data_IF_467528581720
#
_entry.id   IF_467528581720
#
_cell.length_a   1.000
_cell.length_b   1.000
_cell.length_c   1.000
_cell.angle_alpha   90.00
_cell.angle_beta   90.00
_cell.angle_gamma   90.00
#
_symmetry.space_group_name_H-M   'P 1'
#
loop_
_entity.id
_entity.type
_entity.pdbx_description
1 polymer ?
#
# COMPACT_ATOMS: atom_id res chain seq x y z
N UNK A 1 -9.16 5.60 -8.64
CA UNK A 1 -8.12 6.41 -9.06
C UNK A 1 -7.73 7.52 -8.02
N UNK A 2 -7.28 7.59 -6.91
CA UNK A 2 -7.38 8.64 -6.21
C UNK A 2 -6.16 8.83 -4.59
N UNK A 3 -6.10 7.45 -4.14
CA UNK A 3 -5.13 7.11 -2.95
C UNK A 3 -3.59 7.43 -3.17
N UNK A 4 -3.37 7.17 -4.05
CA UNK A 4 -1.51 7.85 -4.68
C UNK A 4 -1.70 9.09 -4.24
N UNK A 5 -2.44 10.12 -5.06
CA UNK A 5 -2.11 11.65 -5.04
C UNK A 5 -2.03 12.09 -3.49
N UNK A 6 -3.51 11.63 -3.12
CA UNK A 6 -3.21 12.13 -1.53
C UNK A 6 -2.05 11.34 -0.60
N UNK A 7 -1.62 10.87 -0.86
CA UNK A 7 -0.32 9.97 -0.52
C UNK A 7 0.57 10.60 -0.46
N UNK A 8 0.93 11.40 -1.53
CA UNK A 8 2.44 12.09 -1.85
C UNK A 8 2.28 13.52 -1.50
N UNK A 9 0.57 14.27 -1.74
CA UNK A 9 0.29 15.32 -0.87
C UNK A 9 0.36 15.09 0.39
N UNK A 10 0.06 14.27 0.80
CA UNK A 10 0.23 14.01 2.54
C UNK A 10 1.40 14.67 3.13
N UNK A 11 2.57 14.02 2.28
CA UNK A 11 3.89 13.69 3.26
C UNK A 11 4.71 14.78 2.65
N UNK A 12 4.14 15.40 1.42
CA UNK A 12 4.72 16.56 0.71
C UNK A 12 4.68 17.59 1.25
N UNK A 13 2.84 18.13 1.93
CA UNK A 13 2.25 18.89 2.94
C UNK A 13 3.33 18.88 4.15
N UNK A 14 3.59 18.03 4.87
CA UNK A 14 3.99 17.72 5.30
C UNK A 14 4.99 18.48 5.93
N UNK A 15 6.11 17.84 4.99
CA UNK A 15 7.59 18.48 4.87
C UNK A 15 7.84 19.87 4.35
N UNK A 16 6.50 20.40 3.45
CA UNK A 16 6.63 21.49 3.46
C UNK A 16 6.46 22.68 4.75
N UNK A 17 5.86 21.81 5.56
CA UNK A 17 5.03 22.52 6.80
C UNK A 17 6.07 22.34 7.78
N UNK A 18 7.03 21.48 7.87
CA UNK A 18 7.93 21.60 9.21
C UNK A 18 9.02 22.40 8.58
N UNK A 19 9.66 21.54 6.95
CA UNK A 19 11.07 22.23 6.69
C UNK A 19 11.03 24.08 6.17
N UNK A 20 9.73 24.07 5.41
CA UNK A 20 9.55 25.47 4.94
C UNK A 20 9.21 26.68 6.22
N UNK A 21 7.90 26.00 6.65
CA UNK A 21 7.26 26.98 7.24
C UNK A 21 7.83 26.56 8.91
N UNK A 22 8.88 26.07 9.46
CA UNK A 22 8.91 25.75 10.92
C UNK A 22 7.99 25.38 11.38
N UNK A 23 7.21 24.85 11.13
CA UNK A 23 5.98 24.72 12.16
C UNK A 23 6.08 23.47 12.89
N UNK A 24 5.79 24.01 13.98
CA UNK A 24 5.84 22.48 14.93
C UNK A 24 5.24 21.23 15.24
N UNK A 25 5.91 20.36 15.63
CA UNK A 25 5.65 18.86 15.09
C UNK A 25 3.87 18.84 15.91
N UNK A 26 3.87 19.40 17.00
CA UNK A 26 3.11 19.43 17.81
C UNK A 26 1.94 19.76 17.48
N UNK A 27 2.09 20.74 16.60
CA UNK A 27 0.91 22.03 15.93
C UNK A 27 0.30 20.90 14.67
N UNK A 28 1.10 20.41 14.03
CA UNK A 28 0.71 19.89 12.76
C UNK A 28 -0.24 18.74 13.47
N UNK A 29 0.45 17.55 14.72
CA UNK A 29 -0.01 16.88 14.72
C UNK A 29 -1.77 16.98 15.94
N UNK A 30 -1.87 18.45 16.11
CA UNK A 30 -3.23 18.63 16.62
C UNK A 30 -3.93 19.35 15.70
N UNK A 31 -3.78 19.24 14.90
CA UNK A 31 -4.56 20.12 13.36
C UNK A 31 -5.00 18.69 12.68
N UNK A 32 -3.89 17.37 12.58
CA UNK A 32 -4.59 16.56 12.48
C UNK A 32 -5.46 15.56 13.10
N UNK A 33 -5.86 15.46 14.07
CA UNK A 33 -6.79 15.36 15.12
C UNK A 33 -8.17 15.20 14.87
N UNK A 34 -8.67 16.54 14.32
CA UNK A 34 -10.44 16.42 13.62
C UNK A 34 -10.44 15.86 12.58
N UNK A 35 -9.47 15.42 12.02
CA UNK A 35 -9.51 14.62 10.34
C UNK A 35 -10.65 13.58 10.55
N UNK A 36 -10.28 12.40 10.86
CA UNK A 36 -10.78 11.48 11.24
C UNK A 36 -12.36 11.67 11.78
N UNK A 37 -12.69 12.32 12.44
CA UNK A 37 -14.18 12.61 12.64
C UNK A 37 -14.48 12.97 11.71
N UNK A 38 -14.51 14.21 11.21
CA UNK A 38 -14.77 14.82 9.88
C UNK A 38 -14.76 14.27 8.67
N UNK A 39 -14.02 13.25 8.84
CA UNK A 39 -14.10 12.07 7.35
C UNK A 39 -15.14 11.14 8.19
N UNK A 40 -15.29 10.73 9.20
CA UNK A 40 -16.45 10.07 9.27
C UNK A 40 -18.05 10.87 9.32
N UNK A 41 -17.74 12.03 9.89
CA UNK A 41 -19.28 12.86 9.26
C UNK A 41 -19.27 13.02 8.39
N UNK A 42 -18.49 13.14 7.15
CA UNK A 42 -18.99 13.53 5.65
C UNK A 42 -19.16 11.97 5.13
N UNK A 43 -18.33 10.78 5.68
CA UNK A 43 -19.30 9.17 5.17
C UNK A 43 -20.78 9.42 5.79
N UNK A 44 -20.79 9.82 6.69
CA UNK A 44 -22.45 9.74 7.23
C UNK A 44 -23.19 10.55 6.49
N UNK A 45 -22.73 11.80 6.07
CA UNK A 45 -23.30 13.12 5.15
C UNK A 45 -23.85 12.14 3.54
N UNK A 46 -22.60 11.86 3.61
CA UNK A 46 -22.63 11.10 2.05
C UNK A 46 -24.23 10.22 1.37
N UNK A 47 -24.04 10.49 0.66
CA UNK A 47 -25.45 9.40 0.29
C UNK A 47 -24.77 8.31 -0.49
N UNK A 48 -24.97 7.04 0.05
CA UNK A 48 -24.08 6.13 -0.37
C UNK A 48 -23.86 5.67 -1.91
N UNK A 49 -22.24 6.24 -2.03
CA UNK A 49 -21.96 6.47 -3.29
C UNK A 49 -21.71 5.06 -3.92
N UNK A 50 -22.75 5.30 -5.50
CA UNK A 50 -22.49 4.26 -6.23
C UNK A 50 -21.18 3.75 -7.14
N UNK A 51 -20.86 2.73 -6.51
CA UNK A 51 -19.33 2.31 -7.39
C UNK A 51 -20.11 1.94 -8.95
N UNK A 52 -19.23 2.00 -9.39
CA UNK A 52 -19.69 1.45 -10.88
C UNK A 52 -19.90 0.00 -11.11
N UNK A 53 -19.08 -0.68 -9.57
CA UNK A 53 -19.48 -2.20 -9.62
C UNK A 53 -21.22 -2.07 -8.56
N UNK A 54 -21.74 -1.53 -8.39
CA UNK A 54 -23.17 -1.51 -8.25
C UNK A 54 -24.35 -1.22 -9.28
N UNK A 55 -23.71 -0.45 -10.11
CA UNK A 55 -24.40 -0.43 -11.70
C UNK A 55 -24.48 -1.86 -12.26
N UNK A 56 -23.19 -2.77 -11.84
CA UNK A 56 -23.10 -4.09 -12.58
C UNK A 56 -23.90 -4.66 -11.31
N UNK A 57 -24.01 -4.94 -10.21
CA UNK A 57 -24.79 -5.59 -9.47
C UNK A 57 -26.59 -5.28 -9.34
N UNK A 58 -26.58 -4.14 -9.96
CA UNK A 58 -27.98 -3.95 -10.52
C UNK A 58 -28.76 -4.84 -11.71
N UNK A 59 -27.23 -5.18 -12.46
CA UNK A 59 -27.31 -6.20 -13.68
C UNK A 59 -27.08 -7.31 -13.65
N UNK A 60 -26.38 -7.53 -12.37
CA UNK A 60 -26.71 -9.54 -11.82
C UNK A 60 -27.43 -9.74 -10.72
N UNK A 61 -28.06 -8.66 -10.25
CA UNK A 61 -29.02 -9.25 -9.64
C UNK A 61 -30.41 -9.97 -9.94
N UNK A 62 -30.43 -10.31 -11.38
CA UNK A 62 -31.22 -11.76 -12.23
C UNK A 62 -30.59 -12.54 -11.76
N UNK A 63 -29.14 -12.90 -11.75
CA UNK A 63 -29.11 -14.55 -10.93
C UNK A 63 -29.04 -14.83 -9.44
N UNK A 64 -29.81 -15.52 -8.78
CA UNK A 64 -30.79 -16.33 -7.99
C UNK A 64 -29.59 -16.59 -7.13
N UNK A 65 -28.59 -15.95 -6.23
CA UNK A 65 -27.73 -16.10 -5.53
C UNK A 65 -27.82 -17.00 -4.53
N UNK A 66 -27.32 -18.62 -4.65
CA UNK A 66 -27.55 -18.98 -3.55
C UNK A 66 -26.41 -18.91 -2.64
N UNK A 67 -26.89 -19.02 -1.42
CA UNK A 67 -25.45 -18.58 -0.27
C UNK A 67 -24.95 -19.77 -0.06
N UNK A 68 -23.31 -19.21 -0.65
CA UNK A 68 -21.93 -20.57 -0.98
C UNK A 68 -22.06 -20.92 0.88
N UNK A 69 -21.68 -22.48 1.00
CA UNK A 69 -21.38 -22.57 1.85
C UNK A 69 -19.92 -22.56 2.60
N UNK A 70 -19.70 -23.18 3.40
CA UNK A 70 -18.50 -22.45 4.02
C UNK A 70 -17.41 -23.39 3.35
N UNK A 71 -17.87 -24.93 2.83
CA UNK A 71 -16.73 -25.45 2.25
C UNK A 71 -16.57 -24.89 1.14
N UNK A 72 -17.61 -24.48 0.00
CA UNK A 72 -17.09 -23.63 -0.86
C UNK A 72 -15.95 -22.30 -0.85
N UNK A 73 -16.41 -21.33 0.25
CA UNK A 73 -15.92 -20.79 0.75
C UNK A 73 -14.05 -20.87 0.82
N UNK A 74 -14.11 -21.73 1.88
CA UNK A 74 -12.69 -22.54 2.05
C UNK A 74 -11.97 -23.21 0.58
N UNK A 75 -12.88 -23.74 -0.53
CA UNK A 75 -12.23 -24.09 -1.94
C UNK A 75 -11.92 -23.06 -2.63
N UNK A 76 -12.45 -22.56 -2.56
CA UNK A 76 -12.11 -21.10 -3.70
C UNK A 76 -11.02 -20.17 -3.41
N UNK A 77 -10.81 -20.10 -1.90
CA UNK A 77 -9.15 -19.65 -0.65
C UNK A 77 -8.37 -20.68 -1.72
N UNK A 78 -8.17 -21.61 -1.84
CA UNK A 78 -6.89 -22.42 -2.44
C UNK A 78 -6.85 -22.19 -4.04
N UNK A 79 -7.18 -20.95 -4.53
CA UNK A 79 -6.89 -20.51 -5.49
C UNK A 79 -6.12 -19.13 -5.60
N UNK A 80 -6.71 -17.93 -4.70
CA UNK A 80 -6.32 -16.83 -4.45
C UNK A 80 -5.15 -17.05 -3.08
N UNK A 81 -4.84 -18.21 -2.42
CA UNK A 81 -4.43 -17.75 -1.24
C UNK A 81 -2.60 -16.72 -1.39
N UNK A 82 -1.99 -17.26 -2.34
CA UNK A 82 -0.80 -16.81 -3.33
C UNK A 82 -1.36 -15.42 -3.54
N UNK A 83 -1.79 -14.84 -3.88
CA UNK A 83 -2.19 -13.14 -4.24
C UNK A 83 -2.08 -12.65 -2.71
N UNK A 84 -2.71 -13.41 -1.61
CA UNK A 84 -3.01 -12.92 -0.90
C UNK A 84 -2.10 -12.69 0.64
N UNK A 85 -1.05 -14.13 0.02
CA UNK A 85 0.23 -14.07 0.86
C UNK A 85 0.81 -13.21 0.63
N UNK A 86 1.12 -13.10 -0.61
CA UNK A 86 2.26 -11.74 -1.51
C UNK A 86 1.78 -10.28 -0.61
N UNK A 87 0.31 -10.13 -0.64
CA UNK A 87 0.13 -8.83 -0.07
C UNK A 87 0.44 -8.49 1.13
N UNK A 88 -0.38 -9.91 2.25
CA UNK A 88 0.42 -9.82 3.80
C UNK A 88 1.53 -9.52 4.00
N UNK A 89 2.23 -10.24 3.10
CA UNK A 89 3.85 -10.45 3.56
C UNK A 89 4.70 -9.10 3.24
N UNK A 90 3.89 -8.23 1.96
CA UNK A 90 4.66 -6.89 1.86
C UNK A 90 3.87 -6.17 3.22
N UNK A 91 2.58 -6.37 3.44
CA UNK A 91 1.96 -5.41 4.56
C UNK A 91 3.31 -5.57 5.59
N UNK A 92 3.53 -6.54 5.88
CA UNK A 92 4.26 -6.97 7.22
C UNK A 92 5.26 -6.35 7.05
N UNK A 93 6.18 -6.69 6.38
CA UNK A 93 7.43 -6.09 5.88
C UNK A 93 7.28 -4.62 5.73
N UNK A 94 6.91 -3.91 5.22
CA UNK A 94 6.82 -2.18 5.06
C UNK A 94 6.62 -1.72 6.81
N UNK A 95 5.18 -2.81 7.44
CA UNK A 95 5.25 -2.22 8.99
C UNK A 95 6.27 -2.38 9.31
N UNK A 96 6.63 -3.31 9.78
CA UNK A 96 8.15 -3.21 10.29
C UNK A 96 9.46 -2.54 10.04
N UNK A 97 9.38 -2.70 8.90
CA UNK A 97 10.22 -1.40 8.32
C UNK A 97 9.95 0.03 8.89
N UNK A 98 8.96 0.52 8.97
CA UNK A 98 8.65 1.64 8.61
C UNK A 98 9.09 2.13 10.69
N UNK A 99 8.10 0.91 11.28
CA UNK A 99 8.08 1.23 12.98
C UNK A 99 9.44 0.29 13.83
N UNK A 100 10.30 -0.10 12.71
CA UNK A 100 11.38 -0.78 13.73
C UNK A 100 12.61 -0.17 12.93
N UNK A 101 12.89 -0.17 11.76
CA UNK A 101 13.79 0.23 11.14
C UNK A 101 14.06 1.40 10.87
N UNK A 102 12.98 2.08 10.18
CA UNK A 102 13.91 3.49 9.60
C UNK A 102 13.74 4.43 10.80
N UNK A 103 12.84 4.77 11.96
CA UNK A 103 13.27 5.40 12.94
C UNK A 103 14.91 5.39 13.23
N UNK A 104 15.60 3.67 13.45
CA UNK A 104 17.00 3.70 13.56
C UNK A 104 17.95 3.91 13.16
N UNK A 105 17.26 4.83 11.69
CA UNK A 105 18.62 5.13 10.46
C UNK A 105 18.42 6.36 10.83
N UNK A 106 20.25 7.39 10.73
CA UNK A 106 19.88 8.67 11.08
C UNK A 106 21.49 8.86 10.17
N UNK A 107 21.28 10.48 9.83
CA UNK A 107 22.63 10.58 8.96
C UNK A 107 23.13 11.69 9.53
N UNK A 108 24.35 12.21 10.05
CA UNK A 108 24.88 13.61 10.40
C UNK A 108 24.58 14.56 9.72
N UNK A 109 24.55 14.75 8.48
CA UNK A 109 24.29 15.63 7.62
C UNK A 109 22.57 16.05 7.42
N UNK A 110 21.37 15.37 8.26
CA UNK A 110 20.52 15.42 8.04
C UNK A 110 20.03 14.62 9.19
N UNK A 111 20.21 15.24 10.54
CA UNK A 111 19.81 14.33 11.42
C UNK A 111 17.94 14.28 12.08
N UNK A 112 17.89 13.30 12.22
CA UNK A 112 16.08 13.17 12.44
C UNK A 112 15.04 13.82 11.30
N UNK A 113 15.76 13.87 9.61
CA UNK A 113 15.05 14.20 8.76
C UNK A 113 15.43 12.92 7.79
N UNK A 114 15.60 11.85 8.13
CA UNK A 114 15.49 10.66 7.10
C UNK A 114 14.54 9.93 6.91
N UNK A 115 13.52 9.34 8.13
CA UNK A 115 12.36 9.00 8.21
C UNK A 115 11.22 9.37 7.50
N UNK A 116 11.03 10.81 7.97
CA UNK A 116 10.30 11.68 6.59
C UNK A 116 10.46 11.66 5.40
N UNK A 117 11.96 11.68 4.68
CA UNK A 117 12.15 11.75 3.98
C UNK A 117 11.68 10.16 3.02
N UNK A 118 12.49 9.20 4.07
CA UNK A 118 12.11 7.84 3.32
C UNK A 118 10.86 7.35 2.89
N UNK A 119 9.97 7.91 4.01
CA UNK A 119 8.20 7.72 4.03
C UNK A 119 8.00 8.51 2.62
N UNK A 120 8.18 9.58 1.96
CA UNK A 120 7.71 10.40 0.96
C UNK A 120 8.65 9.43 -0.35
N UNK A 121 9.79 9.44 0.05
CA UNK A 121 10.29 8.30 -1.34
C UNK A 121 9.48 7.32 -1.60
N UNK A 122 9.51 6.38 -0.18
CA UNK A 122 8.37 4.95 -0.72
C UNK A 122 7.07 5.19 -1.54
N UNK A 123 6.54 6.21 -0.88
CA UNK A 123 5.02 7.04 -1.46
C UNK A 123 5.32 7.28 -2.64
N UNK A 124 6.21 7.75 -3.23
CA UNK A 124 6.65 8.40 -4.49
C UNK A 124 6.89 7.05 -5.79
N UNK A 125 7.63 6.09 -5.14
CA UNK A 125 7.49 4.70 -5.91
C UNK A 125 6.46 4.23 -5.68
N UNK A 126 5.27 3.99 -4.79
CA UNK A 126 4.28 3.27 -5.04
C UNK A 126 3.28 4.03 -5.73
N UNK A 127 3.47 5.31 -5.90
CA UNK A 127 2.07 6.41 -6.83
C UNK A 127 2.80 6.03 -8.18
N UNK A 128 4.09 6.03 -8.55
CA UNK A 128 4.72 5.23 -9.79
C UNK A 128 4.26 3.92 -10.39
N UNK A 129 4.23 2.94 -9.35
CA UNK A 129 4.08 1.62 -9.58
C UNK A 129 2.36 1.75 -10.11
N UNK A 130 1.59 2.16 -9.15
CA UNK A 130 0.18 2.48 -9.51
C UNK A 130 -0.52 2.64 -10.64
N UNK A 131 0.32 4.19 -10.84
CA UNK A 131 0.23 5.08 -12.53
C UNK A 131 0.23 4.44 -13.69
N UNK A 132 1.45 3.18 -13.50
CA UNK A 132 1.72 2.23 -14.54
C UNK A 132 1.23 1.48 -15.02
N UNK A 133 0.12 0.99 -14.39
CA UNK A 133 -0.42 -0.74 -14.17
C UNK A 133 -1.39 -0.45 -15.52
N UNK A 134 -1.91 0.35 -16.15
CA UNK A 134 -2.59 -0.02 -17.20
C UNK A 134 -1.83 -0.14 -18.75
N UNK A 135 -0.31 -0.54 -18.29
CA UNK A 135 0.60 -0.36 -19.23
C UNK A 135 1.35 -1.49 -19.18
N UNK A 136 1.50 -2.53 -17.97
CA UNK A 136 2.38 -3.42 -17.51
C UNK A 136 1.67 -4.61 -16.58
N UNK A 137 1.47 -5.69 -17.06
CA UNK A 137 1.04 -6.92 -16.72
C UNK A 137 1.46 -7.70 -15.56
N UNK A 138 1.76 -8.15 -14.43
CA UNK A 138 2.97 -9.22 -14.44
C UNK A 138 1.93 -10.83 -14.25
N UNK A 139 2.92 -11.77 -14.66
CA UNK A 139 2.32 -13.25 -14.59
C UNK A 139 1.97 -13.63 -13.42
N UNK A 140 0.76 -13.90 -12.95
CA UNK A 140 0.72 -14.47 -11.51
C UNK A 140 1.60 -15.02 -10.80
N UNK A 141 2.13 -15.56 -10.95
CA UNK A 141 3.75 -16.66 -10.59
C UNK A 141 4.75 -15.40 -10.13
N UNK A 142 5.25 -14.54 -10.99
CA UNK A 142 5.91 -13.94 -10.65
C UNK A 142 6.26 -12.63 -9.36
N UNK A 143 4.45 -12.96 -8.66
CA UNK A 143 3.85 -11.61 -7.68
C UNK A 143 4.86 -12.29 -6.50
N UNK A 144 5.21 -13.57 -6.33
CA UNK A 144 5.94 -13.75 -5.49
C UNK A 144 7.27 -13.41 -5.25
N UNK A 145 7.78 -13.54 -6.38
CA UNK A 145 9.55 -13.16 -6.65
C UNK A 145 9.36 -11.32 -5.72
N UNK A 146 9.08 -10.11 -6.08
CA UNK A 146 9.21 -8.75 -5.67
C UNK A 146 8.38 -8.81 -3.66
N UNK A 147 7.38 -9.94 -3.46
CA UNK A 147 7.06 -9.98 -2.05
C UNK A 147 8.47 -10.81 -1.76
N UNK A 148 9.41 -11.71 -1.95
CA UNK A 148 10.38 -12.52 -1.75
C UNK A 148 11.56 -11.25 -1.27
N UNK A 149 11.59 -10.16 -2.29
CA UNK A 149 12.43 -9.05 -2.54
C UNK A 149 12.44 -8.07 -1.83
N UNK A 150 11.39 -7.96 -1.28
CA UNK A 150 10.60 -6.90 -0.09
C UNK A 150 11.40 -7.48 1.31
N UNK A 151 11.02 -9.18 1.87
CA UNK A 151 11.46 -9.30 2.90
C UNK A 151 13.25 -9.00 2.89
N UNK A 152 14.26 -9.18 1.69
CA UNK A 152 15.37 -8.73 1.38
C UNK A 152 15.63 -7.25 1.89
N UNK A 153 14.72 -6.21 1.32
CA UNK A 153 15.11 -5.20 1.53
C UNK A 153 14.75 -4.54 3.06
N UNK A 154 14.03 -5.63 3.97
CA UNK A 154 13.95 -5.42 5.47
C UNK A 154 15.14 -6.07 6.10
N UNK A 155 15.88 -6.85 5.68
CA UNK A 155 16.70 -7.44 6.16
C UNK A 155 17.80 -6.70 5.82
N UNK A 156 17.64 -6.02 4.78
CA UNK A 156 18.99 -5.18 4.79
C UNK A 156 18.85 -4.28 5.14
N UNK A 157 17.49 -3.30 5.84
CA UNK A 157 17.31 -2.59 6.08
C UNK A 157 17.53 -2.42 7.78
N UNK A 158 17.68 -3.77 8.37
CA UNK A 158 18.05 -4.48 9.76
C UNK A 158 19.49 -4.02 10.15
N UNK A 159 20.13 -4.63 9.16
CA UNK A 159 21.14 -4.18 9.04
C UNK A 159 22.04 -3.21 8.48
N UNK A 160 21.90 -2.42 8.07
CA UNK A 160 21.47 -0.85 7.84
C UNK A 160 21.36 -0.10 9.29
N UNK A 161 20.86 -0.56 10.11
CA UNK A 161 20.10 -0.08 11.15
C UNK A 161 21.00 0.12 12.13
N UNK A 162 21.25 -1.16 12.43
CA UNK A 162 22.53 -1.92 12.91
C UNK A 162 23.76 -1.11 13.07
N UNK A 163 24.55 -1.37 11.19
CA UNK A 163 25.35 -0.79 11.52
C UNK A 163 26.15 0.32 11.03
N UNK A 164 25.19 0.97 10.14
CA UNK A 164 24.95 2.48 9.54
C UNK A 164 25.94 2.20 8.58
N UNK A 165 26.50 1.20 8.21
CA UNK A 165 27.70 1.26 7.21
C UNK A 165 27.35 2.05 5.86
N UNK A 166 26.31 2.82 5.63
CA UNK A 166 25.80 3.52 4.08
C UNK A 166 25.46 4.80 4.85
N UNK A 167 26.84 5.88 4.49
CA UNK A 167 26.55 7.18 5.33
C UNK A 167 25.94 7.87 4.07
N UNK A 168 25.24 7.68 3.04
CA UNK A 168 24.74 8.34 2.28
C UNK A 168 23.53 8.52 2.29
N UNK A 169 22.48 9.51 2.52
CA UNK A 169 20.83 9.58 2.65
C UNK A 169 20.39 9.43 1.12
N UNK A 170 20.71 9.94 0.24
CA UNK A 170 20.18 9.77 -1.25
C UNK A 170 20.15 8.58 -1.79
N UNK A 171 21.43 7.66 -1.71
CA UNK A 171 21.34 6.53 -2.14
C UNK A 171 20.46 5.29 -0.91
N UNK A 172 19.76 5.72 -0.05
CA UNK A 172 19.06 5.17 0.72
C UNK A 172 17.72 5.55 0.11
N UNK A 173 17.74 7.07 0.14
CA UNK A 173 16.31 7.27 -0.04
C UNK A 173 15.75 6.69 -1.45
N UNK A 174 16.83 6.35 -2.79
CA UNK A 174 16.16 6.09 -3.75
C UNK A 174 16.31 4.07 -3.48
N UNK A 175 16.99 3.43 -2.59
CA UNK A 175 16.41 2.34 -2.39
C UNK A 175 15.37 2.52 -1.51
N UNK A 176 14.99 3.47 -0.62
CA UNK A 176 13.13 3.66 -0.49
C UNK A 176 12.32 3.68 -1.90
N UNK A 177 12.51 4.54 -2.58
CA UNK A 177 11.76 4.76 -3.74
C UNK A 177 11.34 3.47 -4.78
N UNK A 178 12.71 2.60 -4.64
CA UNK A 178 12.48 1.19 -5.49
C UNK A 178 11.63 0.13 -4.78
N UNK A 179 12.00 0.18 -3.72
CA UNK A 179 10.76 -0.69 -2.66
C UNK A 179 9.86 -0.24 -2.51
N UNK A 180 9.40 0.99 -2.51
CA UNK A 180 7.84 1.62 -3.17
C UNK A 180 7.31 1.24 -4.30
N UNK A 181 8.17 1.22 -5.48
CA UNK A 181 7.72 1.02 -6.65
C UNK A 181 7.10 -0.73 -6.57
N UNK A 182 8.02 -1.58 -5.71
CA UNK A 182 8.25 -3.07 -5.78
C UNK A 182 6.61 -3.51 -4.98
N UNK A 183 6.09 -2.60 -3.94
CA UNK A 183 5.03 -2.85 -3.04
C UNK A 183 4.15 -2.37 -3.76
N UNK A 184 4.07 -1.53 -4.82
CA UNK A 184 3.25 -0.94 -5.33
C UNK A 184 2.82 -1.75 -6.16
N UNK A 185 3.71 -2.44 -7.01
CA UNK A 185 3.41 -3.55 -8.20
C UNK A 185 2.69 -4.59 -7.66
N UNK A 186 3.02 -5.49 -6.11
CA UNK A 186 2.65 -6.41 -5.85
C UNK A 186 0.66 -5.89 -5.29
N UNK A 187 0.65 -5.18 -4.98
CA UNK A 187 -0.98 -4.48 -4.13
C UNK A 187 -1.68 -4.51 -5.55
N UNK A 188 -1.36 -4.10 -6.39
CA UNK A 188 -2.15 -3.57 -7.70
C UNK A 188 -2.49 -5.24 -8.58
N UNK A 189 -1.43 -5.96 -8.62
CA UNK A 189 -1.46 -7.44 -9.54
C UNK A 189 -2.17 -8.19 -8.62
N UNK A 190 -1.46 -8.20 -7.23
CA UNK A 190 -2.84 -8.86 -6.13
C UNK A 190 -3.79 -8.74 -6.09
N UNK A 191 -4.37 -7.31 -6.23
CA UNK A 191 -5.61 -7.47 -5.92
C UNK A 191 -6.28 -7.62 -7.10
N UNK A 192 -5.59 -7.11 -8.82
CA UNK A 192 -6.15 -7.55 -10.05
C UNK A 192 -6.92 -9.42 -10.21
N UNK A 193 -5.38 -10.45 -9.95
CA UNK A 193 -5.44 -11.52 -9.65
C UNK A 193 -7.04 -11.99 -8.53
N UNK A 194 -7.13 -11.09 -7.36
CA UNK A 194 -8.01 -11.75 -6.58
C UNK A 194 -9.26 -11.78 -7.02
N UNK A 195 -9.56 -10.35 -7.47
CA UNK A 195 -10.96 -10.09 -8.21
C UNK A 195 -11.34 -10.54 -9.46
N UNK A 196 -9.92 -11.04 -10.34
CA UNK A 196 -10.50 -12.18 -11.45
C UNK A 196 -10.94 -13.19 -10.64
N UNK A 197 -9.78 -14.32 -10.02
CA UNK A 197 -10.52 -15.40 -9.73
C UNK A 197 -11.20 -15.87 -8.44
N UNK A 198 -11.70 -14.91 -7.83
CA UNK A 198 -12.87 -14.80 -7.11
C UNK A 198 -14.54 -15.12 -8.23
N UNK A 199 -14.11 -13.71 -9.42
CA UNK A 199 -15.19 -14.28 -10.25
C UNK A 199 -15.72 -15.32 -10.71
N UNK A 200 -13.75 -16.19 -11.33
CA UNK A 200 -14.25 -17.10 -11.73
C UNK A 200 -14.78 -18.24 -11.41
N UNK A 201 -14.23 -18.09 -9.97
CA UNK A 201 -14.88 -19.18 -9.13
C UNK A 201 -16.84 -19.14 -8.93
N UNK A 202 -16.88 -17.66 -8.68
CA UNK A 202 -18.10 -17.83 -8.25
C UNK A 202 -18.56 -18.05 -9.66
N UNK A 203 -18.42 -17.88 -10.82
CA UNK A 203 -19.45 -18.21 -12.15
C UNK A 203 -19.90 -19.90 -12.20
N UNK A 204 -18.32 -19.90 -11.85
CA UNK A 204 -19.12 -21.94 -11.58
C UNK A 204 -19.66 -22.46 -10.62
N UNK A 205 -20.08 -21.23 -9.66
CA UNK A 205 -21.29 -22.34 -8.70
C UNK A 205 -22.76 -21.83 -8.91
N UNK A 206 -22.42 -20.83 -9.62
CA UNK A 206 -23.72 -20.43 -10.80
C UNK A 206 -24.41 -21.19 -11.93
N UNK A 207 -23.24 -22.17 -12.19
CA UNK A 207 -23.51 -22.85 -13.83
C UNK A 207 -23.83 -24.75 -12.96
#
# INVERSE_FOLDING_TARGET
TGTGVSSISSAGLYAILSDVFHVNQKAILYSCIPIPFLILEAFYLSDPFQSPGQIIETTSQQVHLENPSIKDKVKSLRYVWVPIISILLVFVTEYMKNQSVNPNIDFTNFEGKYYTFAMFSYQAGQFVSRSSLPLFKLPKWSILIPSILQLSYLVFGCYQAEFLFMNNIYVMLFLDFIEGILGGLIYVNGMYYISILSLKEYKKFCL
#
